data_IF_592518008874
#
_entry.id   IF_592518008874
#
_cell.length_a   1.000
_cell.length_b   1.000
_cell.length_c   1.000
_cell.angle_alpha   90.00
_cell.angle_beta   90.00
_cell.angle_gamma   90.00
#
_symmetry.space_group_name_H-M   'P 1'
#
loop_
_entity.id
_entity.type
_entity.pdbx_description
1 polymer ?
#
# COMPACT_ATOMS: atom_id res chain seq x y z
N UNK A 1 -9.91 -16.29 -23.00
CA UNK A 1 -9.12 -16.33 -22.07
C UNK A 1 -9.03 -15.24 -21.31
N UNK A 2 -8.95 -14.75 -20.20
CA UNK A 2 -8.78 -12.99 -19.64
C UNK A 2 -8.07 -12.50 -19.97
N UNK A 3 -8.24 -11.20 -20.64
CA UNK A 3 -7.43 -10.33 -21.44
C UNK A 3 -6.57 -10.03 -19.84
N UNK A 4 -5.10 -10.58 -20.23
CA UNK A 4 -4.67 -10.34 -19.34
C UNK A 4 -4.37 -8.35 -18.86
N UNK A 5 -3.91 -8.19 -17.49
CA UNK A 5 -4.24 -6.59 -17.30
C UNK A 5 -3.26 -5.59 -17.79
N UNK A 6 -1.71 -6.44 -18.39
CA UNK A 6 -0.66 -5.36 -19.53
C UNK A 6 -1.30 -5.38 -20.47
N UNK A 7 -1.05 -3.81 -21.24
CA UNK A 7 -2.08 -3.95 -22.36
C UNK A 7 -0.93 -3.45 -23.22
N UNK A 8 -0.19 -3.91 -24.46
CA UNK A 8 0.43 -3.27 -25.57
C UNK A 8 0.29 -1.46 -25.43
N UNK A 9 1.73 -1.11 -25.35
CA UNK A 9 1.47 0.82 -25.22
C UNK A 9 0.89 0.72 -26.96
N UNK A 10 0.60 1.91 -27.03
CA UNK A 10 0.35 2.33 -28.09
C UNK A 10 1.43 2.96 -28.73
N UNK A 11 1.35 3.48 -29.97
CA UNK A 11 2.45 3.99 -31.33
C UNK A 11 2.97 5.26 -29.79
N UNK A 12 1.77 6.25 -29.96
CA UNK A 12 1.53 7.45 -29.14
C UNK A 12 2.83 7.26 -28.02
N UNK A 13 2.18 6.50 -27.07
CA UNK A 13 2.95 6.20 -26.05
C UNK A 13 4.41 5.73 -26.02
N UNK A 14 4.75 5.13 -27.25
CA UNK A 14 5.76 4.75 -27.51
C UNK A 14 7.19 5.99 -28.12
N UNK A 15 6.26 6.80 -28.41
CA UNK A 15 7.02 8.07 -29.24
C UNK A 15 7.32 8.81 -27.88
N UNK A 16 6.43 9.21 -27.03
CA UNK A 16 6.37 10.05 -25.52
C UNK A 16 7.54 9.49 -25.17
N UNK A 17 8.03 7.97 -24.97
CA UNK A 17 8.76 7.35 -24.04
C UNK A 17 10.25 7.78 -25.02
N UNK A 18 9.89 7.49 -26.49
CA UNK A 18 11.40 7.76 -26.90
C UNK A 18 11.42 9.02 -27.12
N UNK A 19 11.08 9.81 -26.62
CA UNK A 19 11.25 11.12 -26.50
C UNK A 19 12.01 11.72 -25.50
N UNK A 20 11.79 10.86 -24.29
CA UNK A 20 11.84 11.10 -23.00
C UNK A 20 13.21 10.35 -22.77
N UNK A 21 13.67 9.73 -23.08
CA UNK A 21 15.03 9.11 -23.53
C UNK A 21 15.60 9.46 -24.68
N UNK A 22 15.17 10.35 -25.36
CA UNK A 22 16.08 11.45 -25.87
C UNK A 22 16.53 10.58 -27.48
N UNK A 23 15.55 9.33 -27.90
CA UNK A 23 15.82 9.01 -28.76
C UNK A 23 14.67 9.91 -30.10
N UNK A 24 15.05 9.73 -31.37
CA UNK A 24 14.50 10.54 -32.41
C UNK A 24 14.10 8.41 -33.50
N UNK A 25 13.07 8.16 -33.52
CA UNK A 25 12.26 7.23 -33.85
C UNK A 25 10.78 7.59 -34.90
N UNK A 26 11.26 6.81 -36.48
CA UNK A 26 10.69 7.38 -37.15
C UNK A 26 8.88 5.94 -36.48
N UNK A 27 8.19 6.49 -37.24
CA UNK A 27 6.78 5.31 -37.25
C UNK A 27 6.66 3.97 -37.10
N UNK A 28 7.58 3.90 -38.55
CA UNK A 28 8.12 2.53 -38.98
C UNK A 28 8.87 1.70 -37.78
N UNK A 29 9.79 2.49 -37.32
CA UNK A 29 10.84 1.84 -36.33
C UNK A 29 9.87 1.58 -34.84
N UNK A 30 8.99 2.91 -34.56
CA UNK A 30 7.49 2.47 -33.21
C UNK A 30 7.09 1.55 -33.60
N UNK A 31 6.38 1.28 -34.66
CA UNK A 31 5.32 -0.29 -35.10
C UNK A 31 6.19 -1.21 -34.92
N UNK A 32 7.64 -1.35 -35.46
CA UNK A 32 8.50 -2.62 -35.24
C UNK A 32 8.94 -2.61 -33.55
N UNK A 33 9.00 -1.55 -32.82
CA UNK A 33 8.89 -1.81 -31.48
C UNK A 33 8.01 -2.38 -30.62
N UNK A 34 7.00 -1.98 -30.86
CA UNK A 34 5.72 -2.53 -30.37
C UNK A 34 5.11 -3.86 -30.75
N UNK A 35 5.53 -4.60 -32.09
CA UNK A 35 5.43 -5.60 -32.38
C UNK A 35 6.84 -6.64 -31.45
N UNK A 36 8.16 -6.56 -30.96
CA UNK A 36 9.11 -6.85 -30.27
C UNK A 36 8.28 -7.14 -29.18
N UNK A 37 7.42 -6.00 -28.35
CA UNK A 37 7.30 -5.98 -27.07
C UNK A 37 6.16 -6.84 -27.10
N UNK A 38 5.15 -7.74 -28.13
CA UNK A 38 4.31 -8.71 -28.01
C UNK A 38 4.38 -9.59 -27.01
N UNK A 39 5.46 -10.43 -27.27
CA UNK A 39 6.52 -11.46 -26.45
C UNK A 39 6.50 -11.01 -24.86
N UNK A 40 7.10 -9.56 -24.71
CA UNK A 40 7.37 -9.44 -23.06
C UNK A 40 5.79 -8.72 -22.37
N UNK A 41 4.75 -8.56 -23.27
CA UNK A 41 3.75 -8.30 -22.93
C UNK A 41 2.85 -9.40 -22.38
N UNK A 42 2.75 -10.38 -23.31
CA UNK A 42 2.17 -11.93 -22.65
C UNK A 42 3.14 -12.33 -22.06
N UNK A 43 4.36 -12.49 -21.59
CA UNK A 43 5.07 -12.94 -20.49
C UNK A 43 4.66 -12.21 -18.95
N UNK A 44 4.21 -10.68 -19.02
CA UNK A 44 3.82 -10.08 -18.02
C UNK A 44 2.54 -10.49 -17.87
N UNK A 45 1.94 -10.65 -18.78
CA UNK A 45 0.41 -10.98 -18.80
C UNK A 45 0.28 -12.52 -17.91
N UNK A 46 1.14 -13.28 -18.34
CA UNK A 46 1.46 -14.63 -17.66
C UNK A 46 1.90 -14.61 -16.28
N UNK A 47 2.37 -14.03 -15.64
CA UNK A 47 3.06 -13.60 -14.08
C UNK A 47 1.60 -12.92 -13.23
N UNK A 48 1.02 -11.77 -14.27
CA UNK A 48 0.07 -11.28 -13.70
C UNK A 48 -1.48 -12.60 -13.01
N UNK A 49 -1.39 -13.72 -14.23
CA UNK A 49 -2.05 -14.67 -13.77
C UNK A 49 -1.88 -15.45 -12.37
N UNK A 50 -0.29 -15.16 -11.90
CA UNK A 50 0.49 -16.17 -10.84
C UNK A 50 -0.59 -15.89 -9.61
N UNK A 51 -0.79 -16.52 -8.83
CA UNK A 51 -0.96 -16.35 -7.07
C UNK A 51 0.27 -15.05 -6.50
N UNK A 52 -0.36 -14.66 -5.74
CA UNK A 52 -0.06 -13.31 -5.08
C UNK A 52 1.02 -13.92 -3.87
N UNK A 53 0.90 -14.86 -3.40
CA UNK A 53 1.75 -15.55 -2.19
C UNK A 53 1.58 -14.66 -1.18
N UNK A 54 0.47 -14.30 -0.90
CA UNK A 54 0.82 -13.58 0.64
C UNK A 54 0.04 -14.07 1.51
N UNK A 55 1.21 -13.22 2.51
CA UNK A 55 1.02 -13.56 4.16
C UNK A 55 -0.44 -13.97 4.64
N UNK A 56 -0.38 -15.26 6.01
CA UNK A 56 -1.99 -15.07 6.42
C UNK A 56 -2.12 -14.23 7.18
N UNK A 57 -3.45 -13.58 7.35
CA UNK A 57 -4.08 -12.30 7.99
C UNK A 57 -5.08 -13.70 9.63
N UNK A 58 -3.91 -13.65 10.33
CA UNK A 58 -4.24 -14.77 11.50
C UNK A 58 -5.42 -14.11 12.15
N UNK A 59 -5.54 -12.83 12.73
CA UNK A 59 -6.56 -12.03 13.73
C UNK A 59 -7.78 -11.48 13.82
N UNK A 60 -8.82 -11.74 13.71
CA UNK A 60 -9.75 -10.53 13.43
C UNK A 60 -9.77 -9.60 13.86
N UNK A 61 -10.44 -8.60 12.64
CA UNK A 61 -9.92 -7.08 13.08
C UNK A 61 -11.25 -6.66 12.37
N UNK A 62 -11.38 -4.84 12.42
CA UNK A 62 -12.35 -4.42 12.20
C UNK A 62 -11.79 -3.74 11.02
N UNK A 63 -11.90 -2.56 10.28
CA UNK A 63 -11.41 -1.74 9.50
C UNK A 63 -11.06 -0.69 9.78
N UNK A 64 -11.69 -0.32 11.02
CA UNK A 64 -11.33 0.67 12.08
C UNK A 64 -12.18 1.73 11.73
N UNK A 65 -12.13 3.32 12.48
CA UNK A 65 -12.72 4.66 11.71
C UNK A 65 -11.74 5.76 11.72
N UNK A 66 -12.36 6.81 11.34
CA UNK A 66 -11.86 8.13 11.46
C UNK A 66 -12.34 8.80 13.38
N UNK A 67 -11.78 8.88 14.11
CA UNK A 67 -12.09 9.28 15.39
C UNK A 67 -13.05 11.25 15.08
N UNK A 68 -13.73 11.04 15.75
CA UNK A 68 -14.29 12.37 16.05
C UNK A 68 -13.37 13.34 16.75
N UNK A 69 -13.50 14.46 16.42
CA UNK A 69 -12.38 15.89 17.36
C UNK A 69 -11.93 15.26 18.65
N UNK A 70 -13.25 15.25 19.51
CA UNK A 70 -13.00 14.98 21.02
C UNK A 70 -11.93 13.38 21.44
N UNK A 71 -12.17 12.86 19.98
CA UNK A 71 -11.31 11.55 20.57
C UNK A 71 -9.74 11.80 19.95
N UNK A 72 -9.89 13.39 19.46
CA UNK A 72 -8.41 12.85 18.36
C UNK A 72 -7.92 14.88 18.57
N UNK A 73 -7.86 15.26 19.66
CA UNK A 73 -7.33 16.78 20.50
C UNK A 73 -6.04 16.80 19.70
N UNK A 74 -5.12 16.02 19.44
CA UNK A 74 -3.77 16.13 18.55
C UNK A 74 -3.40 15.91 17.65
N UNK A 75 -4.37 15.10 16.68
CA UNK A 75 -4.53 15.57 15.35
C UNK A 75 -3.41 13.80 15.28
N UNK A 76 -3.29 13.10 16.23
CA UNK A 76 -2.79 12.21 16.12
C UNK A 76 -3.10 10.59 15.72
N UNK A 77 -4.02 10.70 15.80
CA UNK A 77 -4.77 9.51 15.09
C UNK A 77 -5.15 10.11 13.63
N UNK A 78 -4.73 8.58 12.34
CA UNK A 78 -5.50 8.59 11.48
C UNK A 78 -6.68 7.60 11.78
N UNK A 79 -6.95 6.42 12.39
CA UNK A 79 -8.10 5.90 12.28
C UNK A 79 -7.72 5.10 13.53
N UNK A 80 -8.77 4.78 14.22
CA UNK A 80 -9.15 4.18 15.44
C UNK A 80 -9.69 2.50 14.97
N UNK A 81 -9.04 1.80 15.75
CA UNK A 81 -9.81 0.00 15.62
C UNK A 81 -9.46 -0.60 16.89
N UNK A 82 -10.19 -1.33 16.98
CA UNK A 82 -8.85 -2.97 18.04
C UNK A 82 -9.08 -4.18 17.61
N UNK A 83 -7.89 -4.52 17.36
CA UNK A 83 -7.32 -5.85 16.86
C UNK A 83 -6.44 -6.70 18.32
N UNK A 84 -7.39 -7.46 18.57
CA UNK A 84 -6.71 -8.34 19.84
C UNK A 84 -6.23 -9.25 19.34
N UNK A 85 -4.47 -9.37 19.72
CA UNK A 85 -3.87 -10.29 19.78
C UNK A 85 -3.91 -11.78 20.22
N UNK A 86 -2.83 -12.93 20.54
CA UNK A 86 -2.74 -13.97 21.05
C UNK A 86 -3.69 -14.05 22.54
N UNK A 87 -3.95 -14.81 23.10
CA UNK A 87 -4.86 -14.66 24.77
C UNK A 87 -3.63 -14.57 25.90
N UNK A 88 -2.16 -15.04 25.13
CA UNK A 88 -1.25 -15.14 26.41
C UNK A 88 -0.17 -14.68 25.45
N UNK A 89 1.05 -14.01 25.80
CA UNK A 89 2.46 -13.35 25.59
C UNK A 89 3.11 -12.47 26.14
N UNK A 90 4.03 -11.80 25.87
CA UNK A 90 4.71 -10.45 26.59
C UNK A 90 4.27 -9.57 25.99
N UNK A 91 3.20 -8.76 25.67
CA UNK A 91 2.25 -7.59 25.16
C UNK A 91 0.98 -8.01 25.57
N UNK A 92 0.72 -9.15 26.25
CA UNK A 92 -0.65 -9.35 27.00
C UNK A 92 -1.13 -8.21 27.97
N UNK A 93 -2.47 -7.42 27.20
CA UNK A 93 -2.90 -6.35 28.70
C UNK A 93 -2.40 -5.02 27.81
N UNK A 94 -1.28 -5.11 26.64
CA UNK A 94 -0.37 -3.67 26.30
C UNK A 94 -1.17 -3.42 25.12
N UNK A 95 -1.27 -2.07 25.16
CA UNK A 95 -1.98 -1.32 23.65
C UNK A 95 -1.25 -1.14 23.40
N UNK A 96 -0.97 -0.88 21.60
CA UNK A 96 -0.01 -0.35 20.68
C UNK A 96 -1.21 0.10 19.66
N UNK A 97 -0.39 1.35 18.88
CA UNK A 97 -0.53 1.95 17.93
C UNK A 97 0.68 2.28 16.96
N UNK A 98 -0.08 1.48 15.81
CA UNK A 98 0.92 1.60 14.69
C UNK A 98 1.59 3.12 13.71
N UNK A 99 2.66 3.68 13.38
CA UNK A 99 2.69 4.30 12.53
C UNK A 99 1.69 4.08 11.29
N UNK A 100 1.61 5.25 10.09
CA UNK A 100 0.52 4.99 9.86
C UNK A 100 0.76 4.38 8.26
N UNK A 101 2.30 5.04 8.15
CA UNK A 101 3.02 3.98 6.97
C UNK A 101 3.66 2.43 6.89
N UNK A 102 3.08 1.67 8.21
CA UNK A 102 3.10 0.38 8.47
C UNK A 102 2.23 -0.21 8.15
N UNK A 103 1.93 -1.33 7.57
CA UNK A 103 0.40 -2.06 6.79
C UNK A 103 0.06 -2.80 8.15
N UNK A 104 -1.24 -2.99 7.86
CA UNK A 104 -2.26 -3.59 8.91
C UNK A 104 -3.80 -3.90 8.19
N UNK A 105 -3.41 -4.71 8.06
CA UNK A 105 -4.22 -5.61 6.18
C UNK A 105 -5.99 -5.54 7.42
N UNK A 106 -6.41 -4.93 6.15
CA UNK A 106 -7.83 -4.65 6.08
C UNK A 106 -7.91 -2.81 7.09
N UNK A 107 -7.27 -2.44 7.38
CA UNK A 107 -7.18 -1.02 7.72
C UNK A 107 -6.78 0.11 7.21
N UNK A 108 -7.21 0.82 6.55
CA UNK A 108 -7.05 2.34 6.22
C UNK A 108 -5.26 2.68 6.26
N UNK A 109 -5.01 2.82 5.59
CA UNK A 109 -3.50 4.08 5.97
C UNK A 109 -3.21 5.06 4.88
N UNK A 110 -2.58 6.40 4.71
CA UNK A 110 -2.27 7.15 3.59
C UNK A 110 -1.05 7.67 3.83
N UNK A 111 -0.19 7.21 4.67
CA UNK A 111 1.29 7.44 5.18
C UNK A 111 1.56 9.44 4.78
N UNK A 112 0.70 9.87 6.02
CA UNK A 112 0.44 11.38 6.15
C UNK A 112 -0.29 12.14 4.61
N UNK A 113 0.12 11.11 3.56
CA UNK A 113 -0.06 11.76 1.90
C UNK A 113 -1.41 11.46 1.51
N UNK A 114 -2.01 12.80 0.80
CA UNK A 114 -3.10 12.76 0.30
C UNK A 114 -3.01 11.79 -0.80
N UNK A 115 -2.50 11.61 -1.95
CA UNK A 115 -1.91 10.40 -3.38
C UNK A 115 -2.10 9.08 -2.68
N UNK A 116 -1.97 8.87 -1.58
CA UNK A 116 -2.43 7.54 -0.70
C UNK A 116 -3.27 7.23 -0.03
N UNK A 117 -4.14 8.27 0.20
CA UNK A 117 -5.42 8.19 0.76
C UNK A 117 -6.29 7.28 -0.34
N UNK A 118 -7.22 6.41 0.59
CA UNK A 118 -8.03 5.57 0.36
C UNK A 118 -7.31 3.92 0.15
N UNK A 119 -5.87 4.30 0.39
CA UNK A 119 -4.92 2.82 0.43
C UNK A 119 -5.82 2.08 1.42
N UNK A 120 -6.03 0.94 1.07
CA UNK A 120 -6.01 -0.58 2.30
C UNK A 120 -5.44 -1.74 1.72
N UNK A 121 -4.35 -2.34 2.91
CA UNK A 121 -3.27 -3.11 2.29
C UNK A 121 -4.13 -4.63 3.01
N UNK A 122 -3.82 -5.12 2.12
CA UNK A 122 -4.32 -6.73 1.91
C UNK A 122 -3.86 -7.55 3.31
N UNK A 123 -1.99 -7.09 3.18
CA UNK A 123 -1.13 -7.89 4.83
C UNK A 123 -0.83 -7.16 5.47
N UNK A 124 -0.37 -7.65 6.67
CA UNK A 124 -0.37 -7.18 7.81
C UNK A 124 1.74 -7.17 8.10
N UNK A 125 2.12 -5.94 7.98
CA UNK A 125 3.48 -5.62 8.41
C UNK A 125 4.20 -7.06 9.41
N UNK A 126 4.84 -7.32 9.34
CA UNK A 126 5.92 -7.93 9.69
C UNK A 126 5.67 -8.27 11.52
N UNK A 127 5.82 -6.84 11.89
CA UNK A 127 6.21 -6.18 13.26
C UNK A 127 4.36 -6.36 13.84
N UNK A 128 3.44 -5.90 12.97
CA UNK A 128 2.23 -6.00 13.40
C UNK A 128 1.80 -7.29 13.70
N UNK A 129 1.92 -8.22 13.28
CA UNK A 129 2.06 -9.79 13.41
C UNK A 129 2.69 -10.13 14.35
N UNK A 130 4.05 -9.84 14.61
CA UNK A 130 4.94 -10.17 15.97
C UNK A 130 4.45 -9.27 17.38
N UNK A 131 3.55 -8.40 16.96
CA UNK A 131 2.98 -7.79 17.99
C UNK A 131 1.58 -8.45 18.67
N UNK A 132 0.32 -9.16 17.38
CA UNK A 132 -0.47 -9.93 17.62
C UNK A 132 -0.60 -11.23 18.37
N UNK A 133 0.92 -11.63 17.68
CA UNK A 133 1.35 -12.77 18.67
C UNK A 133 1.90 -13.03 19.99
N UNK A 134 2.45 -11.92 20.70
CA UNK A 134 3.08 -11.63 21.38
C UNK A 134 1.49 -11.33 22.72
N UNK A 135 0.08 -10.99 22.36
CA UNK A 135 -0.86 -11.19 22.91
C UNK A 135 -0.88 -9.19 22.81
N UNK A 136 -0.30 -8.23 22.16
CA UNK A 136 -0.53 -7.03 21.85
C UNK A 136 -1.67 -6.75 21.33
N UNK A 137 -2.98 -5.43 21.84
CA UNK A 137 -3.75 -5.37 20.99
C UNK A 137 -3.35 -3.77 20.44
N UNK A 138 -3.36 -3.85 19.01
CA UNK A 138 -3.09 -2.93 18.33
C UNK A 138 -4.32 -1.89 18.07
N UNK A 139 -4.56 -0.59 18.41
CA UNK A 139 -5.63 0.06 18.93
C UNK A 139 -5.78 1.31 17.76
N UNK A 140 -5.30 1.10 16.54
CA UNK A 140 -5.23 2.18 15.42
C UNK A 140 -4.00 2.08 14.83
N UNK A 141 -4.02 3.32 13.80
CA UNK A 141 -2.84 3.87 12.89
C UNK A 141 -2.96 5.77 13.56
N UNK A 142 -1.44 5.80 13.63
CA UNK A 142 -1.49 7.44 14.26
C UNK A 142 -0.41 7.84 13.13
N UNK A 143 -1.22 9.03 12.83
CA UNK A 143 -0.15 9.84 11.45
C UNK A 143 0.82 10.43 11.67
N UNK A 144 1.46 10.00 10.45
CA UNK A 144 2.88 10.85 9.95
C UNK A 144 2.90 11.64 9.13
N UNK A 145 4.02 12.06 9.19
CA UNK A 145 4.38 13.60 7.93
C UNK A 145 4.29 12.82 6.72
N UNK A 146 4.18 13.73 5.78
CA UNK A 146 3.82 13.57 4.37
C UNK A 146 5.30 13.15 3.52
N UNK A 147 4.77 11.49 3.32
CA UNK A 147 5.96 10.53 3.11
C UNK A 147 6.94 9.78 3.96
N UNK A 148 6.54 10.69 5.25
CA UNK A 148 7.76 10.82 6.44
C UNK A 148 9.15 10.89 6.08
N UNK A 149 8.86 12.11 5.13
CA UNK A 149 10.25 13.21 4.58
C UNK A 149 9.61 14.50 5.46
N UNK A 150 10.08 14.64 7.11
CA UNK A 150 9.92 15.13 7.83
C UNK A 150 10.20 15.29 9.03
N UNK A 151 11.08 16.02 9.92
CA UNK A 151 11.36 16.03 11.08
C UNK A 151 10.52 16.29 12.06
N UNK A 152 9.79 17.73 11.25
CA UNK A 152 8.59 18.41 12.02
C UNK A 152 7.16 17.28 12.24
N UNK A 153 5.96 18.35 12.60
CA UNK A 153 4.82 17.69 12.94
C UNK A 153 3.89 18.20 12.09
N UNK A 154 4.01 19.28 10.80
CA UNK A 154 3.04 19.96 10.44
C UNK A 154 2.94 19.90 9.06
N UNK A 155 3.37 18.89 8.31
CA UNK A 155 3.23 18.39 7.15
C UNK A 155 2.44 17.24 6.39
N UNK A 156 1.76 16.50 7.57
CA UNK A 156 0.40 15.35 7.24
C UNK A 156 -0.63 16.12 6.92
N UNK A 157 -1.13 15.12 5.59
CA UNK A 157 -2.31 16.15 5.03
C UNK A 157 -3.50 15.70 6.09
N UNK A 158 -3.52 15.32 7.25
CA UNK A 158 -4.75 14.92 7.70
C UNK A 158 -4.38 16.03 9.23
#
# INVERSE_FOLDING_TARGET
MPLGTVKLPTVEQLRDVAADLGLTMSDAELALHRECLAGSVEAYNAVDQMPDELPEVRYPRAPGRRPAPEENKFGAWYVKTTIEGAANGKLKGKRVALKDNICLAGVPMMNGASTLEGYVPDVDATVATRILDAGGTIVGKTVCEYFCFSGGSHTSAT
#
